data_IF_614190442245
#
_entry.id   IF_614190442245
#
_cell.length_a   1.000
_cell.length_b   1.000
_cell.length_c   1.000
_cell.angle_alpha   90.00
_cell.angle_beta   90.00
_cell.angle_gamma   90.00
#
_symmetry.space_group_name_H-M   'P 1'
#
loop_
_entity.id
_entity.type
_entity.pdbx_description
1 polymer ?
#
# COMPACT_ATOMS: atom_id res chain seq x y z
N UNK A 1 21.81 -6.41 -4.25
CA UNK A 1 21.24 -5.34 -4.16
C UNK A 1 21.88 -3.98 -3.51
N UNK A 2 21.87 -3.21 -4.05
CA UNK A 2 22.36 -1.99 -3.83
C UNK A 2 21.87 -1.33 -2.71
N UNK A 3 22.72 -1.57 -1.37
CA UNK A 3 21.87 -1.66 0.14
C UNK A 3 21.88 0.36 0.27
N UNK A 4 21.57 1.04 -0.34
CA UNK A 4 21.48 2.58 0.08
C UNK A 4 20.79 3.94 -1.04
N UNK A 5 19.75 2.61 -1.80
CA UNK A 5 19.34 3.71 -2.45
C UNK A 5 17.77 4.99 -1.32
N UNK A 6 17.99 5.86 -2.03
CA UNK A 6 17.14 7.14 -1.59
C UNK A 6 15.54 6.52 -1.51
N UNK A 7 14.77 6.78 -0.49
CA UNK A 7 13.35 6.20 -0.52
C UNK A 7 12.65 6.43 -2.03
N UNK A 8 12.03 7.88 -1.69
CA UNK A 8 12.40 8.51 -3.39
C UNK A 8 12.03 7.06 -4.63
N UNK A 9 13.50 6.97 -4.62
CA UNK A 9 13.88 6.30 -5.87
C UNK A 9 13.49 4.86 -5.55
N UNK A 10 13.47 4.37 -4.43
CA UNK A 10 13.12 2.94 -4.22
C UNK A 10 11.78 2.79 -4.64
N UNK A 11 10.71 3.63 -4.13
CA UNK A 11 9.61 3.52 -4.43
C UNK A 11 9.06 3.50 -6.02
N UNK A 12 9.71 4.75 -7.01
CA UNK A 12 10.20 4.43 -8.27
C UNK A 12 10.47 3.74 -8.99
N UNK A 13 11.27 2.70 -8.12
CA UNK A 13 11.72 1.39 -9.13
C UNK A 13 10.67 0.63 -8.33
N UNK A 14 10.02 0.41 -7.98
CA UNK A 14 9.08 -0.32 -7.27
C UNK A 14 7.95 -0.30 -8.44
N UNK A 15 7.32 1.29 -8.26
CA UNK A 15 5.86 1.56 -8.87
C UNK A 15 6.45 1.77 -10.58
N UNK A 16 7.25 2.39 -11.12
CA UNK A 16 7.85 2.11 -12.06
C UNK A 16 7.17 3.51 -12.90
N UNK A 17 6.72 4.57 -11.90
CA UNK A 17 7.11 5.71 -12.66
C UNK A 17 6.65 7.07 -11.09
N UNK A 18 7.04 7.80 -11.97
CA UNK A 18 6.93 9.12 -10.61
C UNK A 18 5.22 10.20 -10.87
N UNK A 19 4.30 9.48 -9.84
CA UNK A 19 3.15 10.11 -10.10
C UNK A 19 2.50 11.21 -8.53
N UNK A 20 1.61 11.72 -8.52
CA UNK A 20 1.55 12.85 -7.31
C UNK A 20 1.08 11.34 -6.25
N UNK A 21 -0.08 10.55 -6.57
CA UNK A 21 -0.14 9.69 -5.54
C UNK A 21 1.15 8.69 -4.72
N UNK A 22 1.81 8.77 -5.87
CA UNK A 22 3.69 7.83 -5.09
C UNK A 22 3.99 8.36 -4.49
N UNK A 23 4.20 10.04 -4.49
CA UNK A 23 4.93 11.15 -3.97
C UNK A 23 4.15 11.20 -2.74
N UNK A 24 3.07 11.34 -2.53
CA UNK A 24 1.90 11.13 -0.78
C UNK A 24 2.57 10.17 0.15
N UNK A 25 2.54 9.03 -0.26
CA UNK A 25 3.06 7.48 0.15
C UNK A 25 4.59 7.50 0.60
N UNK A 26 5.22 8.18 -0.34
CA UNK A 26 6.86 8.71 0.09
C UNK A 26 6.59 9.43 1.41
N UNK A 27 6.15 10.67 0.81
CA UNK A 27 6.19 11.61 2.10
C UNK A 27 5.58 10.78 3.59
N UNK A 28 4.54 9.97 3.43
CA UNK A 28 4.03 9.30 4.58
C UNK A 28 4.52 8.31 5.10
N UNK A 29 5.84 7.51 4.12
CA UNK A 29 6.53 6.37 4.42
C UNK A 29 8.13 7.23 5.26
N UNK A 30 8.23 8.06 4.94
CA UNK A 30 9.56 8.70 5.67
C UNK A 30 9.03 9.28 6.89
N UNK A 31 7.54 9.97 7.10
CA UNK A 31 7.18 10.52 7.94
C UNK A 31 6.87 9.48 9.55
N UNK A 32 6.56 8.34 8.80
CA UNK A 32 6.46 6.97 9.67
C UNK A 32 7.78 6.76 10.41
N UNK A 33 8.89 6.74 9.45
CA UNK A 33 9.97 6.24 10.19
C UNK A 33 10.88 6.94 11.39
N UNK A 34 10.31 8.33 10.63
CA UNK A 34 10.66 9.61 11.67
C UNK A 34 10.53 9.74 12.80
N UNK A 35 8.94 9.42 13.37
CA UNK A 35 8.37 9.66 13.90
C UNK A 35 8.42 8.50 14.90
N UNK A 36 8.13 7.01 14.38
CA UNK A 36 8.39 5.98 14.85
C UNK A 36 10.16 5.38 15.91
N UNK A 37 10.85 6.04 14.97
CA UNK A 37 12.12 5.61 14.86
C UNK A 37 12.31 4.58 14.32
N UNK A 38 12.06 4.34 13.36
CA UNK A 38 12.68 3.09 12.52
C UNK A 38 12.73 3.26 11.42
N UNK A 39 13.66 1.71 10.63
CA UNK A 39 14.18 1.98 9.41
C UNK A 39 13.25 0.63 8.91
N UNK A 40 13.62 0.79 7.11
CA UNK A 40 13.32 -0.14 7.01
C UNK A 40 12.96 -1.66 7.43
N UNK A 41 12.19 -2.30 6.68
CA UNK A 41 11.59 -3.78 7.91
C UNK A 41 12.41 -4.89 7.01
N UNK A 42 12.95 -5.48 7.58
CA UNK A 42 13.58 -6.79 6.84
C UNK A 42 12.79 -7.86 7.32
N UNK A 43 12.04 -7.74 8.88
CA UNK A 43 11.73 -9.17 9.43
C UNK A 43 10.10 -9.28 9.86
N UNK A 44 9.14 -8.60 9.31
CA UNK A 44 8.13 -8.28 9.46
C UNK A 44 7.90 -7.33 11.23
N UNK A 45 8.70 -6.42 11.51
CA UNK A 45 8.51 -6.13 12.45
C UNK A 45 8.16 -4.74 12.63
N UNK A 46 7.84 -4.25 11.03
CA UNK A 46 6.77 -3.76 11.04
C UNK A 46 5.35 -4.01 10.41
N UNK A 47 4.14 -3.35 10.64
CA UNK A 47 2.70 -3.62 9.83
C UNK A 47 2.41 -2.36 9.48
N UNK A 48 1.96 -2.39 8.04
CA UNK A 48 0.97 -1.40 7.73
C UNK A 48 -0.42 -1.41 7.26
N UNK A 49 -1.60 -0.56 7.99
CA UNK A 49 -2.99 -1.07 7.65
C UNK A 49 -3.43 0.00 6.65
N UNK A 50 -3.66 -0.04 5.84
CA UNK A 50 -3.65 0.95 4.66
C UNK A 50 -5.20 0.90 4.32
N UNK A 51 -5.72 2.40 4.22
CA UNK A 51 -7.28 2.05 3.78
C UNK A 51 -8.03 3.17 2.45
N UNK A 52 -6.92 2.31 1.53
CA UNK A 52 -6.76 2.59 -0.15
C UNK A 52 -6.05 1.59 -0.99
N UNK A 53 -5.87 1.07 -2.19
CA UNK A 53 -5.36 0.78 -3.10
C UNK A 53 -4.09 1.55 -4.08
N UNK A 54 -4.48 2.60 -3.43
CA UNK A 54 -3.80 3.52 -4.48
C UNK A 54 -2.15 3.42 -4.52
N UNK A 55 -1.66 4.03 -5.70
CA UNK A 55 -0.02 4.20 -5.87
C UNK A 55 0.80 4.48 -4.54
N UNK A 56 0.06 5.47 -3.69
CA UNK A 56 1.06 5.24 -2.24
C UNK A 56 1.08 4.65 -1.37
N UNK A 57 0.13 3.19 -1.76
CA UNK A 57 0.60 2.12 -0.80
C UNK A 57 2.19 1.21 -1.33
N UNK A 58 2.03 1.54 -2.55
CA UNK A 58 3.58 1.20 -3.29
C UNK A 58 4.69 1.42 -2.98
N UNK A 59 4.64 2.67 -2.39
CA UNK A 59 5.24 3.83 -1.67
C UNK A 59 5.81 2.87 -0.27
N UNK A 60 4.57 2.89 0.38
CA UNK A 60 5.10 2.22 1.60
C UNK A 60 5.37 1.24 2.16
N UNK A 61 5.05 0.06 0.81
CA UNK A 61 5.48 -1.43 0.65
C UNK A 61 7.14 -1.58 0.10
N UNK A 62 7.82 -0.24 -0.69
CA UNK A 62 9.22 -0.23 -1.53
C UNK A 62 9.71 0.66 -0.06
N UNK A 63 9.37 1.26 0.89
CA UNK A 63 10.12 2.02 1.90
C UNK A 63 10.55 1.54 3.38
N UNK A 64 8.76 0.90 3.47
CA UNK A 64 8.86 0.24 4.98
C UNK A 64 8.93 -1.02 5.15
N UNK A 65 8.70 -1.94 3.84
CA UNK A 65 9.17 -3.22 3.71
C UNK A 65 7.93 -3.81 4.15
N UNK A 66 6.72 -3.49 4.60
CA UNK A 66 5.26 -3.93 4.58
C UNK A 66 4.88 -4.06 3.07
N UNK A 67 4.91 -5.31 3.16
CA UNK A 67 4.48 -6.11 1.52
C UNK A 67 3.09 -7.07 2.01
N UNK A 68 2.24 -6.93 0.65
CA UNK A 68 1.55 -8.02 0.80
C UNK A 68 2.18 -9.59 0.66
N UNK A 69 2.80 -9.97 0.40
CA UNK A 69 3.52 -11.30 -0.02
C UNK A 69 4.32 -11.80 1.78
N UNK A 70 4.52 -10.70 2.56
CA UNK A 70 5.48 -10.67 4.07
C UNK A 70 3.80 -10.84 4.69
N UNK A 71 2.59 -10.64 4.63
CA UNK A 71 1.44 -10.50 5.34
C UNK A 71 1.75 -9.33 6.14
N UNK A 72 2.18 -8.48 6.34
CA UNK A 72 2.31 -7.39 7.05
C UNK A 72 2.10 -6.12 6.41
N UNK A 73 1.54 -6.08 5.25
CA UNK A 73 0.56 -5.17 4.60
C UNK A 73 -0.65 -5.75 4.79
N UNK A 74 -1.90 -5.15 5.35
CA UNK A 74 -3.07 -5.14 5.50
C UNK A 74 -4.17 -4.24 4.92
N UNK A 75 -4.70 -4.31 3.86
CA UNK A 75 -5.49 -3.74 3.32
C UNK A 75 -7.26 -3.84 3.45
N UNK A 76 -7.56 -2.55 4.19
CA UNK A 76 -9.28 -2.24 4.64
C UNK A 76 -9.77 -0.89 3.36
N UNK A 77 -10.74 -1.70 2.46
CA UNK A 77 -11.18 -1.16 1.45
C UNK A 77 -12.17 0.32 1.91
N UNK A 78 -11.62 1.22 2.43
CA UNK A 78 -12.20 1.91 2.52
C UNK A 78 -12.11 3.47 1.27
N UNK A 79 -11.38 3.57 0.63
CA UNK A 79 -11.14 4.78 -0.29
C UNK A 79 -10.74 5.59 0.32
N UNK A 80 -9.92 5.86 1.80
CA UNK A 80 -9.17 6.65 1.96
C UNK A 80 -7.48 6.52 1.97
N UNK A 81 -6.88 7.73 1.76
CA UNK A 81 -5.80 8.16 1.95
C UNK A 81 -4.88 8.38 3.03
N UNK A 82 -5.19 6.58 4.14
CA UNK A 82 -4.83 6.97 5.13
C UNK A 82 -3.76 5.27 5.51
N UNK A 83 -2.57 6.05 6.21
CA UNK A 83 -1.84 4.57 6.23
C UNK A 83 -1.61 4.32 8.22
N UNK A 84 -1.70 3.57 8.64
CA UNK A 84 -1.32 3.15 9.74
C UNK A 84 0.11 2.53 9.94
N UNK A 85 0.65 3.04 10.35
CA UNK A 85 1.64 2.22 10.50
C UNK A 85 2.52 1.73 11.61
N UNK A 86 2.98 0.63 11.93
CA UNK A 86 3.24 0.17 13.59
C UNK A 86 4.55 -0.51 13.80
N UNK A 87 5.03 -0.30 14.95
CA UNK A 87 6.77 -1.13 14.65
C UNK A 87 6.11 -2.33 16.18
N UNK A 88 6.19 -3.40 16.14
CA UNK A 88 6.24 -3.99 17.21
C UNK A 88 7.07 -4.17 17.86
N UNK A 89 8.28 -3.78 17.79
CA UNK A 89 9.37 -3.92 18.68
C UNK A 89 9.55 -2.45 19.49
N UNK A 90 9.09 -1.39 18.86
CA UNK A 90 8.95 -0.55 19.79
C UNK A 90 7.53 -0.27 20.22
N UNK A 91 6.26 -1.49 20.20
CA UNK A 91 5.46 -1.01 20.96
C UNK A 91 4.59 -0.24 20.22
N UNK A 92 4.50 0.79 19.65
CA UNK A 92 4.00 2.37 19.13
C UNK A 92 3.19 2.12 17.19
N UNK A 93 2.22 3.06 16.92
CA UNK A 93 1.96 2.93 16.46
C UNK A 93 1.15 4.22 16.09
N UNK A 94 1.09 4.72 14.63
CA UNK A 94 1.01 6.26 14.24
C UNK A 94 -0.15 6.03 12.81
N UNK A 95 -1.38 6.85 13.14
CA UNK A 95 -2.21 7.06 12.18
C UNK A 95 -1.92 8.12 10.96
N UNK A 96 -1.72 7.92 9.89
CA UNK A 96 -1.49 9.41 9.24
C UNK A 96 -3.01 9.16 8.13
N UNK A 97 -3.55 10.28 7.78
CA UNK A 97 -4.49 10.57 7.30
C UNK A 97 -4.15 11.68 6.31
N UNK A 98 -4.50 11.58 4.99
CA UNK A 98 -4.22 13.06 4.23
C UNK A 98 -5.25 13.77 4.51
N UNK A 99 -4.91 15.50 4.37
CA UNK A 99 -5.58 15.96 4.93
C UNK A 99 -6.62 16.69 3.66
N UNK A 100 -7.97 16.66 3.86
CA UNK A 100 -8.73 17.12 2.41
C UNK A 100 -8.67 18.05 1.52
N UNK A 101 -8.18 18.14 0.71
CA UNK A 101 -7.77 19.38 -0.42
C UNK A 101 -6.29 19.43 -0.16
N UNK A 102 -5.57 18.98 0.76
CA UNK A 102 -4.22 19.13 0.79
C UNK A 102 -3.39 19.87 -0.43
N UNK A 103 -3.71 18.65 -1.68
CA UNK A 103 -3.09 19.14 -2.46
C UNK A 103 -4.08 18.72 -3.64
N UNK A 104 -5.09 20.07 -3.68
CA UNK A 104 -6.27 20.57 -5.10
C UNK A 104 -5.50 21.68 -5.51
N UNK A 105 -4.58 21.56 -5.68
CA UNK A 105 -4.07 22.35 -7.22
C UNK A 105 -4.90 22.23 -8.33
N UNK A 106 -4.69 23.31 -9.16
CA UNK A 106 -4.92 23.82 -10.54
C UNK A 106 -4.71 22.39 -10.79
N UNK A 107 -3.00 22.17 -10.93
CA UNK A 107 -1.92 21.59 -11.82
C UNK A 107 -2.58 19.91 -11.02
N UNK A 108 -3.42 19.68 -10.29
CA UNK A 108 -3.96 18.25 -9.96
C UNK A 108 -5.03 17.50 -10.43
N UNK A 109 -5.75 18.87 -10.63
CA UNK A 109 -7.12 18.55 -11.00
C UNK A 109 -6.39 18.41 -12.94
N UNK A 110 -6.00 19.55 -13.54
CA UNK A 110 -5.48 18.93 -15.26
C UNK A 110 -4.45 17.89 -15.18
N UNK A 111 -3.73 17.40 -14.28
CA UNK A 111 -3.18 16.72 -14.39
C UNK A 111 -4.28 15.24 -14.23
N UNK A 112 -4.84 14.95 -13.45
CA UNK A 112 -6.31 13.95 -13.67
C UNK A 112 -7.10 14.07 -14.89
N UNK A 113 -7.44 15.21 -15.16
CA UNK A 113 -8.12 15.27 -16.72
C UNK A 113 -7.39 14.84 -17.52
N UNK A 114 -5.73 14.49 -17.73
CA UNK A 114 -5.00 14.12 -18.94
C UNK A 114 -5.13 12.66 -18.16
N UNK A 115 -4.62 12.50 -16.98
CA UNK A 115 -4.70 10.98 -16.97
C UNK A 115 -6.04 10.42 -16.99
N UNK A 116 -6.77 10.36 -17.18
CA UNK A 116 -7.91 9.87 -17.56
C UNK A 116 -8.78 9.85 -19.19
N UNK A 117 -7.78 10.35 -19.55
CA UNK A 117 -8.01 10.62 -21.27
C UNK A 117 -7.36 8.83 -22.06
N UNK A 118 -7.94 8.21 -22.75
CA UNK A 118 -7.48 6.84 -23.37
C UNK A 118 -6.29 7.40 -24.09
N UNK A 119 -6.33 9.02 -25.02
CA UNK A 119 -5.10 8.97 -25.79
C UNK A 119 -4.79 10.34 -25.47
N UNK A 120 -4.03 11.11 -25.26
CA UNK A 120 -3.31 12.02 -25.44
C UNK A 120 -2.70 13.20 -26.63
N UNK A 121 -2.82 14.05 -27.26
CA UNK A 121 -1.40 14.68 -28.16
C UNK A 121 -0.41 14.64 -27.68
N UNK A 122 0.22 15.20 -28.79
CA UNK A 122 2.09 15.07 -28.38
C UNK A 122 1.62 16.55 -27.14
N UNK A 123 1.21 17.66 -27.42
CA UNK A 123 1.05 18.71 -27.02
C UNK A 123 0.80 18.45 -25.62
N UNK A 124 -0.33 17.54 -25.21
CA UNK A 124 -1.01 17.17 -23.55
C UNK A 124 -0.44 16.32 -23.24
N UNK A 125 0.65 15.17 -23.77
CA UNK A 125 1.99 14.47 -23.40
C UNK A 125 3.03 14.87 -22.27
N UNK A 126 3.69 16.36 -23.17
CA UNK A 126 4.33 17.33 -23.07
C UNK A 126 3.67 18.10 -21.64
N UNK A 127 1.99 18.83 -21.48
CA UNK A 127 1.84 19.31 -20.61
C UNK A 127 1.99 18.20 -19.61
N UNK A 128 1.47 17.34 -19.94
CA UNK A 128 1.12 15.72 -18.46
C UNK A 128 2.87 15.64 -17.98
N UNK A 129 3.80 15.59 -18.41
CA UNK A 129 4.98 15.78 -18.01
C UNK A 129 5.70 16.96 -16.87
N UNK A 130 5.17 18.08 -17.36
CA UNK A 130 5.20 19.62 -17.05
C UNK A 130 4.60 19.32 -15.91
N UNK A 131 3.70 19.12 -15.74
CA UNK A 131 2.49 18.56 -14.25
C UNK A 131 3.03 18.21 -12.96
N UNK A 132 3.73 16.97 -13.70
CA UNK A 132 4.35 16.16 -12.82
C UNK A 132 5.43 16.85 -12.32
N UNK A 133 6.71 17.26 -12.83
CA UNK A 133 7.42 18.77 -12.26
C UNK A 133 6.72 19.44 -11.53
N UNK A 134 5.47 20.34 -11.64
CA UNK A 134 4.90 20.92 -10.92
C UNK A 134 4.68 20.11 -9.48
N UNK A 135 4.21 19.23 -9.61
CA UNK A 135 3.10 18.71 -8.28
C UNK A 135 4.61 18.30 -7.51
N UNK A 136 5.45 17.79 -8.72
CA UNK A 136 6.60 16.89 -7.32
C UNK A 136 7.34 17.93 -6.45
N UNK A 137 7.47 19.30 -6.83
CA UNK A 137 7.78 20.44 -5.99
C UNK A 137 7.33 20.71 -5.11
N UNK A 138 5.59 21.00 -5.48
CA UNK A 138 4.57 21.28 -4.60
C UNK A 138 4.60 19.75 -3.59
N UNK A 139 4.62 18.93 -3.47
CA UNK A 139 4.38 17.86 -3.07
C UNK A 139 5.49 17.49 -1.81
N UNK A 140 6.59 17.49 -2.20
CA UNK A 140 7.59 17.24 -1.84
C UNK A 140 8.07 18.25 -0.88
N UNK A 141 7.77 19.43 -1.38
CA UNK A 141 8.39 20.38 -0.20
C UNK A 141 7.28 20.76 0.83
N UNK A 142 6.08 21.04 0.93
CA UNK A 142 5.21 20.77 1.65
C UNK A 142 5.35 20.55 3.01
N UNK A 143 5.15 21.56 4.18
CA UNK A 143 5.04 20.92 5.24
C UNK A 143 3.98 19.75 5.66
N UNK A 144 4.69 18.55 6.86
CA UNK A 144 3.88 17.19 6.92
C UNK A 144 2.60 17.69 7.41
N UNK A 145 2.81 19.29 8.42
CA UNK A 145 1.20 19.19 9.03
C UNK A 145 0.37 19.77 8.01
N UNK A 146 0.75 20.81 7.02
CA UNK A 146 -0.22 20.96 5.96
C UNK A 146 -1.00 19.67 4.56
N UNK A 147 0.19 18.72 4.82
CA UNK A 147 -0.55 17.35 3.92
C UNK A 147 -1.19 16.22 4.93
N UNK A 148 -0.72 16.49 6.14
CA UNK A 148 -1.08 15.34 6.77
C UNK A 148 -2.26 15.36 7.95
N UNK A 149 -3.31 14.98 8.60
CA UNK A 149 -2.95 15.11 10.01
C UNK A 149 -2.55 13.26 10.54
N UNK A 150 -1.91 13.33 11.67
CA UNK A 150 -1.76 12.43 12.41
C UNK A 150 -1.73 11.59 14.36
N UNK A 151 -2.23 11.15 14.33
CA UNK A 151 -2.14 10.74 15.81
C UNK A 151 -1.52 9.27 15.78
N UNK A 152 -0.46 9.12 17.61
CA UNK A 152 0.06 7.50 17.89
C UNK A 152 -1.65 7.17 18.40
N UNK A 153 -1.74 5.82 18.06
CA UNK A 153 -2.56 4.80 18.17
C UNK A 153 -1.90 3.98 19.06
N UNK A 154 -3.20 3.28 19.76
CA UNK A 154 -2.80 1.80 20.24
C UNK A 154 -3.50 0.87 19.22
N UNK A 155 -2.26 -0.22 18.71
CA UNK A 155 -2.98 -1.14 17.97
C UNK A 155 -2.84 -2.36 18.52
N UNK A 156 -3.77 -3.47 18.31
CA UNK A 156 -3.39 -4.82 18.57
C UNK A 156 -2.57 -5.57 17.04
N UNK A 157 -1.77 -5.51 17.48
CA UNK A 157 -0.70 -5.98 16.33
C UNK A 157 -1.13 -7.38 15.95
N UNK A 158 -1.22 -7.66 14.67
CA UNK A 158 -2.16 -8.78 13.76
C UNK A 158 -0.69 -9.91 13.95
N UNK A 159 -1.22 -10.99 14.43
CA UNK A 159 -0.30 -12.16 14.06
C UNK A 159 0.51 -12.18 13.14
N UNK A 160 1.85 -12.88 13.46
CA UNK A 160 2.92 -12.90 12.34
C UNK A 160 2.47 -14.07 11.59
N UNK A 161 2.56 -13.70 9.69
CA UNK A 161 2.73 -14.75 9.14
C UNK A 161 3.27 -16.07 9.24
N UNK A 162 1.78 -17.25 9.03
CA UNK A 162 2.23 -18.56 9.34
C UNK A 162 2.37 -19.31 8.58
N UNK A 163 3.23 -20.61 8.52
CA UNK A 163 3.60 -21.66 7.50
C UNK A 163 1.99 -22.81 7.22
N UNK A 164 1.65 -23.08 6.47
CA UNK A 164 0.91 -23.91 6.91
C UNK A 164 0.73 -25.07 5.78
N UNK A 165 -0.03 -25.85 6.15
CA UNK A 165 0.31 -27.29 5.31
C UNK A 165 -0.14 -26.81 3.64
N UNK A 166 0.42 -27.33 2.78
CA UNK A 166 -0.46 -28.01 1.60
C UNK A 166 -1.51 -29.11 1.40
N UNK A 167 -3.10 -29.05 1.47
CA UNK A 167 -3.60 -29.87 0.86
C UNK A 167 -4.27 -30.35 -0.73
N UNK A 168 -4.81 -31.32 -1.04
CA UNK A 168 -5.36 -31.45 -2.46
C UNK A 168 -6.81 -31.07 -2.32
N UNK A 169 -6.91 -30.28 -3.35
CA UNK A 169 -8.44 -30.39 -3.48
C UNK A 169 -8.70 -31.05 -4.01
N UNK A 170 -9.98 -32.29 -3.63
CA UNK A 170 -10.62 -33.19 -4.48
C UNK A 170 -11.36 -33.18 -5.70
N UNK A 171 -11.86 -31.04 -6.05
CA UNK A 171 -12.24 -31.51 -7.21
C UNK A 171 -11.69 -30.68 -7.85
N UNK A 172 -10.63 -30.34 -8.01
CA UNK A 172 -9.90 -29.88 -9.10
C UNK A 172 -8.44 -30.63 -9.04
N UNK A 173 -7.59 -30.75 -7.90
CA UNK A 173 -7.10 -31.78 -7.96
C UNK A 173 -5.80 -30.58 -7.87
N UNK A 174 -6.20 -29.45 -7.27
CA UNK A 174 -4.76 -28.24 -7.11
C UNK A 174 -4.51 -28.24 -5.80
N UNK A 175 -3.12 -27.88 -5.62
CA UNK A 175 -3.10 -27.39 -4.18
C UNK A 175 -3.18 -26.17 -3.49
N UNK A 176 -4.06 -26.25 -1.87
CA UNK A 176 -4.79 -25.34 -1.25
C UNK A 176 -3.83 -25.43 0.05
N UNK A 177 -3.66 -24.36 0.53
CA UNK A 177 -3.40 -23.86 1.98
C UNK A 177 -4.21 -24.46 2.91
N UNK A 178 -4.38 -25.28 3.96
CA UNK A 178 -4.97 -25.98 4.58
C UNK A 178 -5.88 -25.21 5.42
N UNK A 179 -5.67 -23.91 5.65
CA UNK A 179 -6.36 -23.05 6.35
C UNK A 179 -7.40 -22.40 5.33
N UNK A 180 -7.19 -22.55 4.52
CA UNK A 180 -7.87 -22.12 3.01
C UNK A 180 -9.02 -23.06 2.29
N UNK A 181 -9.39 -24.09 3.32
CA UNK A 181 -10.34 -25.22 2.58
C UNK A 181 -11.37 -25.21 3.45
N UNK A 182 -12.28 -25.93 3.12
CA UNK A 182 -13.77 -26.52 3.11
C UNK A 182 -13.22 -28.30 3.56
N UNK A 183 -13.73 -28.93 4.24
CA UNK A 183 -14.14 -30.02 4.42
C UNK A 183 -16.00 -30.51 4.16
N UNK A 184 -15.26 -31.40 3.08
CA UNK A 184 -17.09 -32.00 2.85
C UNK A 184 -17.33 -33.50 2.79
N UNK A 185 -18.09 -34.09 2.84
CA UNK A 185 -17.68 -35.61 2.80
C UNK A 185 -17.06 -36.06 1.21
N UNK A 186 -17.05 -35.46 0.35
CA UNK A 186 -16.71 -36.03 -0.64
C UNK A 186 -14.78 -35.66 -0.46
N UNK A 187 -14.44 -35.16 0.61
CA UNK A 187 -13.24 -34.64 0.38
C UNK A 187 -13.00 -33.29 1.13
N UNK A 188 -11.57 -33.04 0.90
CA UNK A 188 -11.14 -31.46 0.99
C UNK A 188 -11.37 -30.68 -0.02
N UNK A 189 -12.33 -29.45 -0.29
CA UNK A 189 -12.15 -28.76 -1.55
C UNK A 189 -11.30 -27.26 -1.04
N UNK A 190 -10.80 -26.60 -2.27
CA UNK A 190 -10.19 -25.25 -2.21
C UNK A 190 -12.05 -24.36 -1.84
N UNK A 191 -11.66 -23.32 -1.53
CA UNK A 191 -12.61 -21.96 -1.77
C UNK A 191 -13.49 -21.84 -2.86
N UNK A 192 -12.61 -21.90 -3.92
CA UNK A 192 -13.58 -22.06 -5.14
C UNK A 192 -14.35 -22.59 -5.79
N UNK A 193 -14.24 -24.41 -5.42
CA UNK A 193 -14.47 -25.01 -5.99
C UNK A 193 -15.53 -25.41 -5.01
N UNK A 194 -15.79 -25.15 -3.50
CA UNK A 194 -16.71 -25.36 -2.53
C UNK A 194 -18.11 -24.27 -2.58
N UNK A 195 -18.20 -22.97 -3.04
CA UNK A 195 -18.42 -21.61 -3.61
C UNK A 195 -19.05 -22.69 -4.87
N UNK A 196 -18.69 -22.75 -6.16
CA UNK A 196 -19.45 -23.32 -7.38
C UNK A 196 -20.35 -24.47 -6.93
N UNK A 197 -20.10 -25.51 -5.55
CA UNK A 197 -21.32 -26.09 -5.36
C UNK A 197 -22.18 -25.89 -4.76
N UNK A 198 -22.28 -24.57 -4.42
CA UNK A 198 -23.61 -24.02 -3.70
C UNK A 198 -23.02 -24.20 -2.20
N UNK A 199 -22.05 -24.18 -1.71
CA UNK A 199 -21.63 -23.80 -0.09
C UNK A 199 -21.92 -22.65 0.07
N UNK A 200 -22.26 -22.45 0.55
CA UNK A 200 -22.60 -20.93 1.08
C UNK A 200 -21.58 -19.96 2.10
N UNK A 201 -21.16 -19.42 2.01
CA UNK A 201 -19.29 -18.86 1.88
C UNK A 201 -19.08 -18.30 3.76
#
# INVERSE_FOLDING_TARGET
>A
MCKNMPPLELAIQFHGHICPGLLIGVRAAEFAQKHLDVSQDYDEELVAIVETDSCGVDAIQAILGCTFGKGNLIFNDYGKNVYTIASRDKNRAVRIAQKYGATSFRESERFRELNRRQTLSEEEAVEKENLIGVLFEKIMTMPLEDLFTWEDVELEMPGKAQIYGTRQCAACGEGVMETRTRQMETGILCIPCYNKRGGEA
#
